data_IF_772276649981
#
_entry.id   IF_772276649981
#
_cell.length_a   1.000
_cell.length_b   1.000
_cell.length_c   1.000
_cell.angle_alpha   90.00
_cell.angle_beta   90.00
_cell.angle_gamma   90.00
#
_symmetry.space_group_name_H-M   'P 1'
#
loop_
_entity.id
_entity.type
_entity.pdbx_description
1 polymer ?
#
# COMPACT_ATOMS: atom_id res chain seq x y z
N UNK A 1 -31.13 -7.89 26.27
CA UNK A 1 -29.61 -7.56 26.08
C UNK A 1 -29.28 -8.79 25.69
N UNK A 2 -28.43 -9.45 24.85
CA UNK A 2 -27.61 -9.92 24.47
C UNK A 2 -26.82 -8.90 23.85
N UNK A 3 -25.36 -9.65 24.85
CA UNK A 3 -23.86 -8.93 24.55
C UNK A 3 -23.56 -10.14 23.86
N UNK A 4 -23.64 -10.08 21.92
CA UNK A 4 -22.26 -11.31 21.50
C UNK A 4 -22.25 -10.32 20.37
N UNK A 5 -21.55 -9.31 20.16
CA UNK A 5 -20.36 -8.67 19.17
C UNK A 5 -19.50 -7.86 19.70
N UNK A 6 -19.06 -9.15 19.95
CA UNK A 6 -17.22 -8.64 21.12
C UNK A 6 -16.44 -9.05 19.59
N UNK A 7 -16.22 -8.26 19.04
CA UNK A 7 -14.86 -7.93 18.31
C UNK A 7 -13.76 -9.05 17.70
N UNK A 8 -13.93 -9.54 16.74
CA UNK A 8 -13.32 -10.70 15.95
C UNK A 8 -11.79 -10.20 15.24
N UNK A 9 -11.17 -8.84 16.29
CA UNK A 9 -10.08 -8.48 15.88
C UNK A 9 -8.82 -9.75 16.61
N UNK A 10 -8.55 -10.50 15.90
CA UNK A 10 -7.56 -11.71 16.17
C UNK A 10 -6.42 -10.52 16.64
N UNK A 11 -5.78 -10.54 17.21
CA UNK A 11 -4.52 -9.70 17.67
C UNK A 11 -3.84 -9.97 16.17
N UNK A 12 -3.36 -8.65 15.88
CA UNK A 12 -2.37 -8.28 14.52
C UNK A 12 -1.28 -7.73 15.10
N UNK A 13 0.33 -8.31 15.11
CA UNK A 13 1.50 -7.70 15.37
C UNK A 13 2.28 -6.78 14.31
N UNK A 14 2.09 -5.88 14.58
CA UNK A 14 2.85 -4.92 13.55
C UNK A 14 4.51 -5.18 13.19
N UNK A 15 5.17 -5.76 12.53
CA UNK A 15 6.29 -6.47 12.11
C UNK A 15 6.66 -5.49 11.16
N UNK A 16 6.50 -4.53 10.55
CA UNK A 16 6.99 -3.72 9.56
C UNK A 16 6.59 -2.16 9.29
N UNK A 17 7.29 -1.60 8.69
CA UNK A 17 6.60 -0.18 7.91
C UNK A 17 7.71 -0.29 6.83
N UNK A 18 6.88 -0.08 5.98
CA UNK A 18 7.76 -0.13 4.71
C UNK A 18 7.33 1.65 3.81
N UNK A 19 8.20 2.25 3.99
CA UNK A 19 8.49 3.46 3.18
C UNK A 19 8.22 3.94 1.77
N UNK A 20 7.70 4.33 0.71
CA UNK A 20 7.95 4.62 -0.24
C UNK A 20 8.54 6.27 -0.37
N UNK A 21 9.95 5.96 -1.16
CA UNK A 21 10.53 7.58 -1.55
C UNK A 21 10.87 7.80 -2.60
N UNK A 22 11.02 8.94 -3.57
CA UNK A 22 11.31 8.92 -4.78
C UNK A 22 12.29 10.25 -4.90
N UNK A 23 13.40 10.12 -5.57
CA UNK A 23 14.46 11.00 -5.96
C UNK A 23 13.94 11.86 -6.77
N UNK A 24 13.59 13.40 -6.16
CA UNK A 24 13.56 14.71 -6.70
C UNK A 24 14.24 14.60 -8.36
N UNK A 25 13.43 14.82 -9.55
CA UNK A 25 13.67 15.13 -10.56
C UNK A 25 14.38 16.82 -11.08
N UNK A 26 13.66 17.47 -10.00
CA UNK A 26 13.26 18.88 -10.74
C UNK A 26 14.10 20.04 -9.71
N UNK A 27 15.15 19.32 -8.71
CA UNK A 27 15.58 20.01 -7.71
C UNK A 27 17.69 19.70 -7.60
N UNK A 28 17.90 20.93 -7.49
CA UNK A 28 19.38 21.08 -7.80
C UNK A 28 20.27 20.38 -7.22
N UNK A 29 19.67 20.21 -5.77
CA UNK A 29 20.62 19.09 -4.70
C UNK A 29 20.07 17.97 -5.05
N UNK A 30 19.22 16.99 -5.37
CA UNK A 30 18.90 15.61 -5.79
C UNK A 30 17.98 15.39 -4.35
N UNK A 31 16.54 16.10 -4.06
CA UNK A 31 16.36 15.78 -2.72
C UNK A 31 15.54 14.34 -2.95
N UNK A 32 14.86 14.44 -1.65
CA UNK A 32 14.08 13.11 -1.90
C UNK A 32 12.52 13.35 -1.21
N UNK A 33 11.76 12.89 -2.02
CA UNK A 33 10.02 12.94 -2.02
C UNK A 33 9.31 12.32 -0.93
N UNK A 34 9.06 12.03 0.17
CA UNK A 34 8.82 11.10 0.84
C UNK A 34 7.45 9.89 0.80
N UNK A 35 7.37 10.11 -0.33
CA UNK A 35 6.04 9.21 -1.07
C UNK A 35 6.05 9.09 -2.36
N UNK A 36 5.18 8.44 -3.27
CA UNK A 36 4.84 7.97 -4.11
C UNK A 36 3.08 8.45 -5.06
N UNK A 37 3.12 9.03 -5.95
CA UNK A 37 1.52 8.73 -6.59
C UNK A 37 1.09 7.62 -6.96
N UNK A 38 0.31 7.22 -6.19
CA UNK A 38 -0.60 6.02 -6.90
C UNK A 38 -0.81 6.65 -8.41
N UNK A 39 -1.94 7.48 -8.71
CA UNK A 39 -1.86 7.16 -10.16
C UNK A 39 -0.87 7.34 -11.21
N UNK A 40 0.51 7.94 -10.95
CA UNK A 40 1.46 8.03 -11.59
C UNK A 40 2.48 6.90 -11.10
N UNK A 41 1.89 5.88 -10.70
CA UNK A 41 3.01 5.05 -10.48
C UNK A 41 4.02 4.57 -11.22
N UNK A 42 3.63 4.70 -12.56
CA UNK A 42 4.21 3.93 -13.94
C UNK A 42 5.58 4.99 -14.32
N UNK A 43 5.18 6.49 -13.95
CA UNK A 43 6.34 7.41 -14.43
C UNK A 43 7.14 7.82 -12.90
N UNK A 44 6.53 7.50 -12.17
CA UNK A 44 7.10 7.95 -10.41
C UNK A 44 8.70 6.64 -10.08
N UNK A 45 8.02 5.10 -10.70
CA UNK A 45 8.86 4.15 -10.43
C UNK A 45 9.79 3.93 -10.83
N UNK A 46 10.05 5.13 -11.64
CA UNK A 46 11.83 5.00 -12.34
C UNK A 46 13.03 5.93 -11.77
N UNK A 47 11.97 6.76 -10.55
CA UNK A 47 12.66 6.95 -9.97
C UNK A 47 12.61 6.49 -7.95
N UNK A 48 11.68 5.55 -8.03
CA UNK A 48 11.66 4.87 -6.52
C UNK A 48 12.76 4.51 -6.19
N UNK A 49 13.05 4.73 -4.89
CA UNK A 49 15.07 4.60 -3.81
C UNK A 49 14.25 3.22 -3.88
N UNK A 50 14.99 1.90 -4.00
CA UNK A 50 15.31 0.45 -3.69
C UNK A 50 14.23 -0.18 -4.37
N UNK A 51 13.39 0.32 -5.12
CA UNK A 51 12.27 -0.12 -6.20
C UNK A 51 12.44 -1.99 -6.32
N UNK A 52 13.33 -2.23 -6.56
CA UNK A 52 13.35 -3.84 -6.69
C UNK A 52 13.47 -4.65 -5.19
N UNK A 53 13.77 -3.99 -3.81
CA UNK A 53 13.87 -4.36 -2.62
C UNK A 53 12.73 -5.11 -2.32
N UNK A 54 12.89 -6.36 -2.37
CA UNK A 54 11.54 -7.06 -1.62
C UNK A 54 11.60 -6.86 0.12
N UNK A 55 10.72 -6.18 -0.11
CA UNK A 55 10.31 -5.85 1.60
C UNK A 55 9.28 -6.41 2.30
N UNK A 56 8.32 -7.40 1.34
CA UNK A 56 7.31 -8.44 1.95
C UNK A 56 7.62 -9.53 1.50
N UNK A 57 8.40 -10.40 1.51
CA UNK A 57 8.76 -11.46 1.56
C UNK A 57 7.34 -12.67 1.28
N UNK A 58 6.58 -12.21 1.96
CA UNK A 58 5.23 -13.78 1.56
C UNK A 58 4.85 -13.43 0.22
N UNK A 59 4.08 -14.75 -0.25
CA UNK A 59 3.89 -14.99 -1.54
C UNK A 59 1.98 -14.67 -1.72
N UNK A 60 1.58 -14.13 -0.69
CA UNK A 60 0.13 -13.56 -0.28
C UNK A 60 0.21 -12.99 0.31
N UNK A 61 -0.74 -11.71 0.34
CA UNK A 61 -1.03 -10.68 1.41
C UNK A 61 -2.22 -10.04 1.42
N UNK A 62 -2.60 -9.97 2.02
CA UNK A 62 -4.47 -8.82 2.22
C UNK A 62 -4.14 -7.76 2.12
N UNK A 63 -4.73 -6.58 1.09
CA UNK A 63 -4.44 -5.33 1.79
C UNK A 63 -5.60 -4.97 2.20
N UNK A 64 -5.67 -3.66 3.54
CA UNK A 64 -7.44 -3.38 3.51
C UNK A 64 -6.66 -1.80 3.31
N UNK A 65 -7.74 -1.07 2.63
CA UNK A 65 -7.80 0.18 2.22
C UNK A 65 -9.44 0.72 2.90
N UNK A 66 -8.65 1.40 3.62
CA UNK A 66 -10.07 2.67 4.53
C UNK A 66 -10.09 3.80 4.17
N UNK A 67 -9.49 4.25 3.31
CA UNK A 67 -9.37 5.80 2.08
C UNK A 67 -8.44 5.23 0.83
N UNK A 68 -9.17 6.31 0.42
CA UNK A 68 -10.08 7.09 0.19
C UNK A 68 -11.38 6.55 -0.23
N UNK A 69 -11.50 5.26 0.27
CA UNK A 69 -12.78 4.83 -0.54
C UNK A 69 -14.29 4.80 1.16
N UNK A 70 -15.22 5.10 0.70
CA UNK A 70 -16.80 5.33 1.05
C UNK A 70 -16.88 4.06 1.98
N UNK A 71 -16.28 3.10 1.37
CA UNK A 71 -16.74 1.22 2.40
C UNK A 71 -15.19 0.98 2.51
N UNK A 72 -14.84 0.92 3.49
CA UNK A 72 -13.44 0.08 3.59
C UNK A 72 -13.18 -1.11 3.02
N UNK A 73 -12.56 -1.92 2.57
CA UNK A 73 -12.57 -2.84 1.36
C UNK A 73 -11.01 -3.59 1.75
N UNK A 74 -10.85 -4.69 1.34
CA UNK A 74 -9.81 -5.73 1.09
C UNK A 74 -9.75 -6.68 0.00
N UNK A 75 -8.37 -6.58 -0.48
CA UNK A 75 -8.14 -7.53 -1.50
C UNK A 75 -6.79 -8.08 -1.00
N UNK A 76 -6.95 -9.52 -1.87
CA UNK A 76 -5.23 -9.86 -2.04
C UNK A 76 -4.37 -9.71 -3.07
N UNK A 77 -2.92 -9.49 -2.86
CA UNK A 77 -2.28 -9.73 -3.82
C UNK A 77 -1.34 -11.09 -3.85
N UNK A 78 -1.22 -11.39 -4.70
CA UNK A 78 -0.07 -12.67 -5.02
C UNK A 78 1.23 -12.37 -5.87
N UNK A 79 2.51 -13.12 -5.47
CA UNK A 79 3.75 -12.92 -5.58
C UNK A 79 4.35 -14.77 -5.77
N UNK A 80 5.12 -14.45 -6.55
CA UNK A 80 6.02 -15.99 -6.82
C UNK A 80 7.38 -15.63 -5.57
N UNK A 81 7.69 -14.47 -5.34
CA UNK A 81 8.87 -14.29 -5.16
C UNK A 81 9.06 -13.24 -3.74
N UNK A 82 7.73 -12.79 -3.74
CA UNK A 82 7.57 -11.84 -2.89
C UNK A 82 7.40 -10.33 -3.27
N UNK A 83 6.90 -9.22 -2.53
CA UNK A 83 6.91 -7.80 -3.15
C UNK A 83 8.00 -7.35 -2.85
N UNK A 84 8.30 -6.53 -4.14
CA UNK A 84 9.03 -5.52 -4.13
C UNK A 84 8.46 -3.96 -4.23
N UNK A 85 8.86 -2.91 -3.83
CA UNK A 85 8.26 -1.68 -3.47
C UNK A 85 7.69 -1.98 -5.09
N UNK A 86 8.52 -1.76 -6.08
CA UNK A 86 7.97 -1.59 -7.32
C UNK A 86 6.96 -2.29 -8.03
N UNK A 87 7.01 -3.76 -7.38
CA UNK A 87 5.73 -4.67 -7.75
C UNK A 87 4.39 -4.22 -7.11
N UNK A 88 4.69 -3.94 -5.73
CA UNK A 88 3.75 -3.87 -4.35
C UNK A 88 2.66 -2.58 -5.48
N UNK A 89 3.50 -1.28 -5.67
CA UNK A 89 2.71 -0.08 -5.89
C UNK A 89 2.27 -0.45 -7.46
N UNK A 90 2.85 -1.14 -8.64
CA UNK A 90 1.81 -1.63 -9.66
C UNK A 90 0.97 -2.60 -9.39
N UNK A 91 0.95 -3.54 -8.37
CA UNK A 91 -0.35 -3.69 -8.22
C UNK A 91 -1.42 -3.44 -7.47
N UNK A 92 -0.26 -2.38 -6.61
CA UNK A 92 -2.10 -1.84 -6.12
C UNK A 92 -2.76 -0.67 -6.99
N UNK A 93 -1.92 0.11 -7.93
CA UNK A 93 -2.07 0.84 -8.75
C UNK A 93 -3.41 0.54 -9.54
N UNK A 94 -3.30 -0.62 -10.20
CA UNK A 94 -4.29 -1.51 -10.90
C UNK A 94 -5.68 -1.63 -10.03
N UNK A 95 -5.65 -1.99 -9.05
CA UNK A 95 -6.98 -1.92 -8.16
C UNK A 95 -7.33 -0.62 -7.86
N UNK A 96 -6.61 0.65 -7.21
CA UNK A 96 -7.15 1.90 -7.23
C UNK A 96 -7.67 2.83 -8.49
N UNK A 97 -6.98 1.96 -9.51
CA UNK A 97 -7.52 2.65 -11.14
C UNK A 97 -9.38 2.04 -10.47
N UNK A 98 -9.66 0.90 -10.76
CA UNK A 98 -10.92 0.31 -10.65
C UNK A 98 -11.51 0.62 -9.41
N UNK A 99 -11.06 0.80 -8.47
CA UNK A 99 -12.06 1.32 -7.36
C UNK A 99 -12.05 3.54 -7.46
N UNK A 100 -11.06 3.95 -8.13
CA UNK A 100 -11.37 5.40 -8.74
C UNK A 100 -12.51 5.30 -9.95
N UNK A 101 -13.05 4.76 -10.90
CA UNK A 101 -13.74 4.46 -11.66
C UNK A 101 -14.85 4.29 -10.36
N UNK A 102 -15.13 3.38 -9.95
CA UNK A 102 -16.51 2.56 -8.75
C UNK A 102 -16.91 4.01 -8.21
N UNK A 103 -15.81 4.80 -7.68
CA UNK A 103 -16.11 5.59 -5.86
C UNK A 103 -16.01 7.05 -7.02
N UNK A 104 -15.67 7.07 -8.16
CA UNK A 104 -15.65 8.95 -8.64
C UNK A 104 -14.42 9.74 -7.57
N UNK A 105 -13.27 9.14 -7.64
CA UNK A 105 -12.05 9.58 -6.93
C UNK A 105 -10.94 10.37 -8.29
N UNK A 106 -10.60 11.30 -8.03
CA UNK A 106 -9.10 11.06 -8.78
C UNK A 106 -7.94 10.52 -8.13
N UNK A 107 -7.78 9.31 -8.97
CA UNK A 107 -6.35 8.60 -7.87
C UNK A 107 -4.62 9.46 -7.62
N UNK A 108 -4.65 10.20 -9.21
CA UNK A 108 -4.05 11.69 -8.92
C UNK A 108 -3.51 12.11 -8.25
N UNK A 109 -4.39 12.53 -7.30
CA UNK A 109 -4.40 13.03 -5.86
C UNK A 109 -3.57 12.29 -4.56
N UNK A 110 -3.20 10.97 -4.79
CA UNK A 110 -3.25 9.82 -3.80
C UNK A 110 -1.84 10.17 -3.89
N UNK A 111 -1.36 9.76 -2.34
CA UNK A 111 0.07 9.88 -2.23
C UNK A 111 0.75 9.32 -1.46
N UNK A 112 1.17 7.72 -1.52
CA UNK A 112 1.68 6.75 -1.14
C UNK A 112 2.77 6.65 -0.14
N UNK A 113 2.66 6.85 1.47
CA UNK A 113 3.62 7.19 2.02
C UNK A 113 4.40 6.38 2.26
N UNK A 114 3.40 5.39 3.28
CA UNK A 114 3.85 3.97 3.86
C UNK A 114 2.47 2.59 3.83
N UNK A 115 3.61 1.77 3.99
CA UNK A 115 2.37 0.40 4.49
C UNK A 115 3.14 0.19 6.28
N UNK A 116 1.74 -0.10 6.85
CA UNK A 116 2.38 -1.03 7.67
C UNK A 116 1.88 -2.72 7.35
N UNK A 117 3.05 -3.34 8.29
CA UNK A 117 2.64 -4.65 7.88
C UNK A 117 2.44 -5.32 8.75
N UNK A 118 1.47 -6.08 8.73
CA UNK A 118 1.13 -6.68 10.32
C UNK A 118 0.61 -8.58 10.08
N UNK A 119 1.90 -9.08 10.93
CA UNK A 119 1.28 -10.27 10.84
C UNK A 119 -0.19 -10.92 11.96
N UNK A 120 -1.16 -11.39 11.36
CA UNK A 120 -1.88 -12.01 12.24
C UNK A 120 -1.57 -13.40 12.38
N UNK A 121 -2.42 -14.12 13.95
CA UNK A 121 -1.83 -14.84 15.01
C UNK A 121 -1.89 -16.75 14.19
N UNK A 122 -2.61 -16.01 12.78
CA UNK A 122 -2.59 -17.35 11.68
C UNK A 122 -1.23 -17.69 11.10
N UNK A 123 -0.89 -15.96 11.03
CA UNK A 123 0.01 -16.08 10.38
C UNK A 123 0.63 -15.80 9.36
N UNK A 124 -0.80 -15.05 8.67
CA UNK A 124 -1.22 -14.37 7.40
C UNK A 124 -0.70 -12.85 7.32
N UNK A 125 -0.30 -12.67 5.92
CA UNK A 125 0.07 -10.97 6.68
C UNK A 125 -0.98 -10.05 5.57
N UNK A 126 -1.27 -9.09 6.88
CA UNK A 126 -1.96 -7.66 6.49
C UNK A 126 -1.27 -6.78 6.16
N UNK A 127 -1.55 -5.62 5.50
CA UNK A 127 -1.02 -4.59 4.77
C UNK A 127 -2.64 -3.90 5.30
N UNK A 128 -1.43 -2.23 5.90
CA UNK A 128 -2.77 -1.02 5.77
C UNK A 128 -1.94 0.08 4.91
N UNK A 129 -2.27 1.43 4.02
CA UNK A 129 -1.94 1.99 3.51
C UNK A 129 -1.96 3.12 4.37
N UNK A 130 -0.74 3.76 4.00
CA UNK A 130 -0.97 5.16 4.78
C UNK A 130 -0.62 6.10 3.45
N UNK A 131 -1.74 7.25 3.03
CA UNK A 131 -2.40 7.60 1.56
C UNK A 131 -2.27 9.41 2.25
N UNK A 132 -1.65 10.00 1.40
CA UNK A 132 -1.82 11.64 1.79
C UNK A 132 -2.62 12.04 0.45
N UNK A 133 -3.17 13.50 0.87
CA UNK A 133 -3.47 14.18 -0.90
C UNK A 133 -2.97 15.64 -0.77
#
# INVERSE_FOLDING_TARGET
>A
MSAADYNDQASKNLISIITFNVTATQTIDGGIIPWVNIGKANEEILNLIDAEEIVIPEHEITVAVDYPLSNPTHFQLYSSIGFSRKLFLIELREKFIVFAKSEEFDINTLDLVALDVYKTESGRIEVTLDIDL
#
